data_IF_992159920229
#
_entry.id   IF_992159920229
#
_cell.length_a   1.000
_cell.length_b   1.000
_cell.length_c   1.000
_cell.angle_alpha   90.00
_cell.angle_beta   90.00
_cell.angle_gamma   90.00
#
_symmetry.space_group_name_H-M   'P 1'
#
loop_
_entity.id
_entity.type
_entity.pdbx_description
1 polymer ?
#
# COMPACT_ATOMS: atom_id res chain seq x y z
N UNK A 1 19.17 -9.23 -48.17
CA UNK A 1 19.11 -8.91 -46.64
C UNK A 1 17.88 -9.68 -45.62
N UNK A 2 17.29 -10.32 -45.75
CA UNK A 2 16.42 -11.01 -44.90
C UNK A 2 17.05 -12.44 -43.76
N UNK A 3 18.17 -12.47 -43.98
CA UNK A 3 18.45 -14.03 -43.10
C UNK A 3 19.31 -13.17 -41.89
N UNK A 4 20.41 -12.15 -42.67
CA UNK A 4 21.01 -11.43 -40.80
C UNK A 4 20.05 -11.15 -39.64
N UNK A 5 19.08 -10.51 -40.27
CA UNK A 5 18.36 -10.13 -39.17
C UNK A 5 17.38 -11.32 -38.22
N UNK A 6 17.15 -12.40 -38.36
CA UNK A 6 16.27 -13.73 -38.03
C UNK A 6 17.73 -14.09 -36.90
N UNK A 7 18.55 -14.16 -37.22
CA UNK A 7 20.17 -14.87 -35.98
C UNK A 7 20.23 -13.84 -35.17
N UNK A 8 20.22 -12.57 -35.32
CA UNK A 8 20.52 -11.26 -34.08
C UNK A 8 19.17 -11.63 -33.30
N UNK A 9 18.04 -11.55 -33.99
CA UNK A 9 16.81 -11.73 -32.54
C UNK A 9 17.07 -13.22 -31.68
N UNK A 10 17.25 -14.18 -32.44
CA UNK A 10 17.92 -15.38 -31.74
C UNK A 10 18.67 -15.75 -31.14
N UNK A 11 19.68 -14.77 -30.73
CA UNK A 11 20.73 -14.70 -30.03
C UNK A 11 20.66 -13.56 -29.29
N UNK A 12 20.09 -12.39 -29.50
CA UNK A 12 19.51 -11.64 -28.26
C UNK A 12 18.33 -11.96 -27.13
N UNK A 13 17.71 -13.27 -27.60
CA UNK A 13 16.66 -14.00 -27.05
C UNK A 13 16.98 -14.67 -25.87
N UNK A 14 18.11 -15.56 -26.61
CA UNK A 14 18.96 -16.48 -25.72
C UNK A 14 19.95 -15.97 -24.64
N UNK A 15 20.46 -14.81 -24.87
CA UNK A 15 21.06 -14.08 -23.60
C UNK A 15 20.73 -13.22 -22.42
N UNK A 16 19.39 -12.65 -22.84
CA UNK A 16 18.52 -12.20 -21.86
C UNK A 16 17.53 -12.99 -20.87
N UNK A 17 17.74 -14.39 -20.77
CA UNK A 17 17.30 -15.68 -20.14
C UNK A 17 18.38 -16.02 -19.64
N UNK A 18 19.39 -15.64 -19.65
CA UNK A 18 21.07 -16.60 -19.13
C UNK A 18 21.28 -15.57 -17.63
N UNK A 19 20.62 -14.57 -17.59
CA UNK A 19 20.65 -13.43 -16.52
C UNK A 19 20.06 -13.91 -14.69
N UNK A 20 18.65 -15.48 -15.56
CA UNK A 20 18.25 -16.04 -14.37
C UNK A 20 18.59 -17.09 -13.45
N UNK A 21 19.46 -16.78 -12.22
CA UNK A 21 19.33 -18.09 -11.43
C UNK A 21 21.13 -18.36 -11.19
N UNK A 22 22.13 -16.96 -10.65
CA UNK A 22 22.90 -17.57 -9.38
C UNK A 22 21.99 -16.70 -8.55
N UNK A 23 21.34 -17.73 -7.55
CA UNK A 23 20.65 -18.07 -6.27
C UNK A 23 22.09 -17.57 -5.41
N UNK A 24 22.47 -16.46 -5.12
CA UNK A 24 23.04 -16.21 -3.99
C UNK A 24 23.05 -16.84 -2.80
N UNK A 25 24.18 -18.19 -2.76
CA UNK A 25 23.90 -18.95 -1.59
C UNK A 25 24.01 -18.21 -0.14
N UNK A 26 24.19 -16.57 -0.24
CA UNK A 26 24.54 -15.33 1.01
C UNK A 26 23.91 -15.08 1.24
N UNK A 27 22.05 -15.25 1.40
CA UNK A 27 21.05 -14.93 2.12
C UNK A 27 21.10 -15.60 3.24
N UNK A 28 21.40 -14.84 4.37
CA UNK A 28 20.87 -15.52 5.75
C UNK A 28 19.24 -15.77 5.67
N UNK A 29 19.03 -17.25 6.43
CA UNK A 29 17.92 -17.70 6.39
C UNK A 29 16.73 -16.95 6.68
N UNK A 30 15.58 -16.42 6.13
CA UNK A 30 14.83 -15.85 6.26
C UNK A 30 13.50 -16.26 7.26
N UNK A 31 13.13 -16.06 8.74
CA UNK A 31 12.07 -16.36 9.27
C UNK A 31 10.82 -16.04 8.56
N UNK A 32 9.69 -16.40 8.21
CA UNK A 32 8.94 -16.09 7.78
C UNK A 32 7.65 -16.41 8.37
N UNK A 33 6.59 -15.41 8.85
CA UNK A 33 5.81 -15.40 9.97
C UNK A 33 4.90 -15.21 8.93
N UNK A 34 3.25 -16.25 8.74
CA UNK A 34 2.66 -16.53 7.75
C UNK A 34 1.17 -16.20 8.56
N UNK A 35 0.49 -14.89 7.81
CA UNK A 35 -0.37 -13.84 8.65
C UNK A 35 -1.92 -14.01 8.10
N UNK A 36 -2.77 -14.34 7.73
CA UNK A 36 -4.33 -13.89 7.91
C UNK A 36 -4.97 -12.78 8.09
N UNK A 37 -4.99 -11.69 7.59
CA UNK A 37 -5.84 -10.27 7.93
C UNK A 37 -7.01 -9.73 7.33
N UNK A 38 -8.22 -8.95 8.34
CA UNK A 38 -8.93 -8.49 6.86
C UNK A 38 -9.05 -6.95 7.49
N UNK A 39 -9.24 -6.65 6.19
CA UNK A 39 -9.16 -4.80 6.15
C UNK A 39 -10.54 -4.40 5.79
N UNK A 40 -11.38 -3.92 6.53
CA UNK A 40 -12.12 -2.89 6.79
C UNK A 40 -11.79 -1.77 6.41
N UNK A 41 -12.46 -0.66 5.35
CA UNK A 41 -11.70 0.32 5.02
C UNK A 41 -13.48 1.26 4.53
N UNK A 42 -13.54 2.76 5.40
CA UNK A 42 -14.21 3.55 4.80
C UNK A 42 -13.50 4.63 3.87
N UNK A 43 -13.98 5.58 3.39
CA UNK A 43 -12.93 6.12 2.39
C UNK A 43 -13.82 7.08 1.83
N UNK A 44 -13.61 8.43 2.41
CA UNK A 44 -14.30 9.88 2.21
C UNK A 44 -13.76 10.71 1.27
N UNK A 45 -14.12 11.02 -0.01
CA UNK A 45 -13.34 12.24 -0.73
C UNK A 45 -15.03 13.48 -0.84
N UNK A 46 -14.00 14.17 -0.53
CA UNK A 46 -14.97 15.57 -0.31
C UNK A 46 -14.38 16.53 -1.33
N UNK A 47 -14.89 16.89 -3.02
CA UNK A 47 -15.14 17.84 -3.74
C UNK A 47 -15.22 18.69 -3.36
N UNK A 48 -14.35 20.03 -2.89
CA UNK A 48 -14.29 21.57 -2.28
C UNK A 48 -14.75 22.35 -3.51
N UNK A 49 -13.94 22.18 -4.50
CA UNK A 49 -14.07 22.77 -5.81
C UNK A 49 -12.72 21.91 -7.16
N UNK A 50 -13.13 22.47 -8.71
CA UNK A 50 -12.16 22.23 -9.25
C UNK A 50 -10.77 21.52 -9.11
N UNK A 51 -10.42 22.09 -8.24
CA UNK A 51 -8.82 21.98 -7.44
C UNK A 51 -8.76 21.75 -6.58
N UNK A 52 -9.60 21.11 -5.46
CA UNK A 52 -9.65 21.44 -3.93
C UNK A 52 -10.33 20.05 -3.67
N UNK A 53 -9.95 18.62 -2.73
CA UNK A 53 -10.65 17.72 -2.24
C UNK A 53 -9.91 17.59 -1.31
N UNK A 54 -11.03 17.23 -0.13
CA UNK A 54 -10.58 16.70 1.16
C UNK A 54 -10.32 15.29 1.29
N UNK A 55 -9.53 14.10 1.26
CA UNK A 55 -9.93 13.18 1.45
C UNK A 55 -9.86 12.46 3.01
N UNK A 56 -10.42 11.31 3.59
CA UNK A 56 -10.49 11.18 5.26
C UNK A 56 -10.88 9.19 4.96
N UNK A 57 -10.08 8.74 5.65
CA UNK A 57 -10.11 7.26 6.02
C UNK A 57 -9.67 6.81 7.23
N UNK A 58 -10.95 5.70 7.09
CA UNK A 58 -10.72 4.76 8.40
C UNK A 58 -10.18 3.69 7.81
N UNK A 59 -9.34 2.90 9.20
CA UNK A 59 -8.90 1.41 8.75
C UNK A 59 -8.90 0.57 9.70
N UNK A 60 -9.87 -0.42 9.56
CA UNK A 60 -9.35 -1.18 11.12
C UNK A 60 -9.05 -2.90 10.33
N UNK A 61 -8.39 -3.13 11.07
CA UNK A 61 -7.50 -4.88 10.54
C UNK A 61 -7.54 -5.32 11.76
N UNK A 62 -8.09 -6.83 11.25
CA UNK A 62 -8.32 -7.97 12.57
C UNK A 62 -7.63 -9.47 11.90
N UNK A 63 -6.62 -9.97 12.68
CA UNK A 63 -6.28 -11.02 12.13
C UNK A 63 -7.43 -12.27 12.23
N UNK A 64 -7.04 -13.60 11.47
CA UNK A 64 -7.90 -13.91 11.39
C UNK A 64 -8.11 -15.34 11.83
N UNK A 65 -6.90 -15.56 12.22
CA UNK A 65 -6.11 -16.42 12.92
C UNK A 65 -5.92 -16.59 14.20
N UNK A 66 -5.73 -16.65 15.56
CA UNK A 66 -6.82 -16.45 16.27
C UNK A 66 -7.82 -14.72 15.39
N UNK A 67 -8.96 -14.85 15.77
CA UNK A 67 -9.85 -13.39 15.59
C UNK A 67 -8.85 -12.45 16.89
N UNK A 68 -7.89 -11.88 16.53
CA UNK A 68 -7.42 -10.63 17.43
C UNK A 68 -7.48 -9.53 16.74
N UNK A 69 -7.38 -8.37 17.31
CA UNK A 69 -6.81 -7.12 17.05
C UNK A 69 -6.00 -6.72 16.15
N UNK A 70 -5.66 -6.18 15.30
CA UNK A 70 -3.91 -5.84 14.68
C UNK A 70 -3.88 -4.62 14.70
N UNK A 71 -4.36 -3.67 14.07
CA UNK A 71 -4.19 -2.31 14.08
C UNK A 71 -5.52 -1.35 13.55
N UNK A 72 -5.72 -0.19 13.97
CA UNK A 72 -6.39 1.07 13.08
C UNK A 72 -6.07 1.96 12.75
N UNK A 73 -6.34 2.82 11.93
CA UNK A 73 -5.70 3.74 11.20
C UNK A 73 -6.67 4.89 10.93
N UNK A 74 -6.80 5.71 11.33
CA UNK A 74 -7.02 7.47 10.73
C UNK A 74 -6.38 8.12 9.70
N UNK A 75 -7.00 8.85 8.61
CA UNK A 75 -6.23 9.20 7.70
C UNK A 75 -7.05 10.30 7.32
N UNK A 76 -6.75 11.58 7.08
CA UNK A 76 -6.82 13.18 6.51
C UNK A 76 -5.88 13.57 5.41
N UNK A 77 -6.74 13.85 4.24
CA UNK A 77 -5.66 14.57 3.22
C UNK A 77 -5.95 15.46 2.71
N UNK A 78 -5.54 16.58 2.32
CA UNK A 78 -5.49 17.81 1.73
C UNK A 78 -5.11 17.20 -0.05
N UNK A 79 -5.84 17.78 -1.08
CA UNK A 79 -5.60 17.14 -2.30
C UNK A 79 -5.26 18.27 -2.93
N UNK A 80 -4.51 19.01 -3.90
CA UNK A 80 -4.51 19.77 -4.92
C UNK A 80 -4.31 19.03 -6.47
N UNK A 81 -5.53 19.58 -7.14
CA UNK A 81 -5.19 18.72 -8.66
C UNK A 81 -4.65 19.83 -9.78
N UNK A 82 -3.32 19.74 -9.62
CA UNK A 82 -2.79 20.51 -10.53
C UNK A 82 -3.02 20.84 -12.43
N UNK A 83 -3.20 19.53 -13.09
CA UNK A 83 -4.13 19.39 -14.01
C UNK A 83 -4.61 18.09 -14.33
N UNK A 84 -5.28 17.50 -15.28
CA UNK A 84 -6.24 16.20 -15.59
C UNK A 84 -4.61 15.32 -15.23
N UNK A 85 -3.52 14.95 -15.27
CA UNK A 85 -2.37 14.26 -15.45
C UNK A 85 -1.81 14.05 -13.13
N UNK A 86 -1.81 15.82 -12.80
CA UNK A 86 -1.08 15.45 -11.58
C UNK A 86 -1.83 15.85 -10.50
N UNK A 87 -1.79 15.51 -9.26
CA UNK A 87 -2.24 15.52 -8.51
C UNK A 87 -1.21 15.62 -7.08
N UNK A 88 -0.99 16.48 -6.03
CA UNK A 88 -0.47 16.44 -4.96
C UNK A 88 -1.23 16.52 -3.68
N UNK A 89 -1.00 15.65 -2.69
CA UNK A 89 -1.46 15.35 -1.34
C UNK A 89 -0.88 15.89 -0.42
N UNK A 90 -1.10 16.49 0.94
CA UNK A 90 -0.49 16.93 2.63
C UNK A 90 -1.17 16.12 3.36
N UNK A 91 -1.02 15.53 4.27
CA UNK A 91 -1.62 15.63 5.47
C UNK A 91 -1.55 14.49 6.75
N UNK A 92 -2.13 14.03 7.31
CA UNK A 92 -1.52 13.30 8.84
C UNK A 92 -2.51 11.77 8.67
N UNK A 93 -1.76 11.16 9.74
CA UNK A 93 -1.98 9.58 9.65
C UNK A 93 -2.11 9.28 11.60
N UNK A 94 -3.03 8.73 11.53
CA UNK A 94 -2.91 7.93 13.31
C UNK A 94 -2.60 6.35 12.77
N UNK A 95 -2.06 6.11 13.13
CA UNK A 95 -1.80 4.45 13.58
C UNK A 95 -2.16 4.42 15.38
N UNK A 96 -2.86 3.12 15.30
CA UNK A 96 -2.72 2.62 17.00
C UNK A 96 -2.62 1.14 16.66
N UNK A 97 -1.84 0.55 16.82
CA UNK A 97 -1.15 -0.75 16.80
C UNK A 97 -1.44 -1.31 18.08
N UNK A 98 -2.17 -2.45 18.30
CA UNK A 98 -2.45 -3.01 19.37
C UNK A 98 -1.77 -4.39 19.47
N UNK A 99 -1.84 -5.51 18.14
CA UNK A 99 -0.77 -6.39 17.94
C UNK A 99 -0.20 -6.72 16.62
N UNK A 100 1.44 -7.11 16.30
CA UNK A 100 1.98 -7.82 14.98
C UNK A 100 2.01 -9.33 15.57
N UNK A 101 1.54 -9.48 16.72
CA UNK A 101 1.66 -11.66 17.19
C UNK A 101 0.21 -12.11 17.64
N UNK A 102 -0.34 -12.49 16.65
CA UNK A 102 -2.19 -12.83 16.74
C UNK A 102 -1.97 -13.30 18.20
N UNK A 103 -1.20 -14.39 18.30
CA UNK A 103 -1.11 -15.54 20.01
C UNK A 103 -1.30 -14.23 20.90
N UNK A 104 -0.44 -13.32 21.03
CA UNK A 104 -0.33 -12.16 21.97
C UNK A 104 -1.03 -11.12 21.92
N UNK A 105 -1.59 -11.37 22.90
CA UNK A 105 -2.87 -9.63 23.63
C UNK A 105 -1.93 -8.67 24.40
N UNK A 106 -1.89 -7.71 24.04
CA UNK A 106 -1.58 -6.92 24.98
C UNK A 106 -2.63 -5.44 25.80
N UNK A 107 -2.27 -5.22 26.55
CA UNK A 107 -3.06 -4.36 27.46
C UNK A 107 -3.16 -2.81 27.22
N UNK A 108 -2.33 -2.80 25.87
CA UNK A 108 -1.61 -1.14 25.72
C UNK A 108 -1.85 -1.49 24.40
N UNK A 109 -2.56 -0.32 23.41
CA UNK A 109 -1.67 0.17 21.54
C UNK A 109 -0.62 0.88 22.10
N UNK A 110 -0.16 0.82 21.26
CA UNK A 110 1.36 1.47 20.34
C UNK A 110 0.71 2.63 19.28
N UNK A 111 0.62 3.92 19.78
CA UNK A 111 0.46 4.94 18.87
C UNK A 111 1.45 5.51 18.02
N UNK A 112 1.07 5.47 16.63
CA UNK A 112 2.24 6.39 15.62
C UNK A 112 1.02 6.97 14.33
N UNK A 113 1.81 8.63 14.81
CA UNK A 113 2.01 9.59 13.76
C UNK A 113 2.58 9.63 12.57
N UNK A 114 1.89 10.02 11.68
CA UNK A 114 2.46 10.20 10.23
C UNK A 114 2.46 11.66 9.88
N UNK A 115 3.32 11.92 9.37
CA UNK A 115 3.30 13.00 8.22
C UNK A 115 2.94 12.49 7.36
N UNK A 116 2.43 13.03 6.24
CA UNK A 116 2.50 12.35 4.79
C UNK A 116 2.33 13.41 4.02
N UNK A 117 3.53 13.30 2.67
CA UNK A 117 3.36 13.96 1.24
C UNK A 117 2.91 12.86 0.14
N UNK A 118 2.83 13.39 -0.56
CA UNK A 118 2.59 12.96 -2.19
C UNK A 118 2.74 13.02 -3.37
N UNK A 119 2.86 13.24 -4.45
CA UNK A 119 2.49 13.51 -5.88
C UNK A 119 1.79 12.26 -6.74
N UNK A 120 0.38 12.34 -7.32
CA UNK A 120 0.14 11.35 -8.18
C UNK A 120 0.17 11.68 -9.40
N UNK A 121 1.09 11.02 -10.65
CA UNK A 121 0.57 11.21 -11.86
C UNK A 121 -0.60 9.87 -12.33
N UNK A 122 -1.18 10.41 -12.90
CA UNK A 122 -2.09 10.07 -13.80
C UNK A 122 -2.01 10.21 -15.23
N UNK A 123 -2.41 8.88 -15.88
CA UNK A 123 -2.05 8.85 -17.26
C UNK A 123 -3.11 7.63 -18.04
N UNK A 124 -4.08 8.26 -18.84
CA UNK A 124 -4.99 7.33 -19.40
C UNK A 124 -4.52 6.46 -20.67
N UNK A 125 -4.50 5.11 -21.05
CA UNK A 125 -4.02 4.66 -22.17
C UNK A 125 -5.56 3.67 -22.45
N UNK A 126 -6.73 4.70 -23.00
CA UNK A 126 -7.41 3.83 -23.70
C UNK A 126 -8.45 3.45 -22.35
N UNK A 127 -8.89 2.43 -22.57
CA UNK A 127 -9.61 2.00 -21.46
C UNK A 127 -8.94 1.41 -19.60
N UNK A 128 -7.46 1.75 -19.63
CA UNK A 128 -6.85 1.59 -18.99
C UNK A 128 -6.29 3.07 -18.34
N UNK A 129 -6.48 3.38 -16.51
CA UNK A 129 -5.78 4.11 -15.92
C UNK A 129 -4.76 3.69 -15.43
N UNK A 130 -3.70 4.52 -15.91
CA UNK A 130 -2.65 4.28 -15.11
C UNK A 130 -2.31 5.26 -14.07
N UNK A 131 -2.25 4.94 -13.05
CA UNK A 131 -1.66 5.93 -11.43
C UNK A 131 -0.41 5.58 -11.09
N UNK A 132 0.43 6.52 -11.31
CA UNK A 132 1.69 6.21 -10.07
C UNK A 132 1.74 7.90 -9.28
N UNK A 133 2.28 6.78 -8.45
CA UNK A 133 2.34 7.59 -6.51
C UNK A 133 3.54 7.60 -6.24
N UNK A 134 3.94 8.72 -6.05
CA UNK A 134 5.14 8.52 -4.82
C UNK A 134 5.01 9.39 -3.36
N UNK A 135 5.15 8.68 -2.44
CA UNK A 135 4.69 9.03 -0.96
C UNK A 135 5.99 9.31 -0.56
N UNK A 136 6.04 10.22 0.67
CA UNK A 136 7.03 10.23 1.79
C UNK A 136 6.11 10.43 3.13
N UNK A 137 6.64 9.51 4.06
CA UNK A 137 5.82 9.30 5.55
C UNK A 137 7.05 9.83 6.29
N UNK A 138 6.89 10.77 7.46
CA UNK A 138 8.01 10.99 8.48
C UNK A 138 6.97 10.32 9.31
N UNK A 139 7.56 9.06 10.32
CA UNK A 139 6.73 7.85 10.99
C UNK A 139 7.39 8.50 12.45
N UNK A 140 6.84 8.77 13.55
CA UNK A 140 6.36 9.21 14.98
C UNK A 140 5.87 7.91 15.47
N UNK A 141 7.00 6.56 15.61
CA UNK A 141 6.26 5.48 17.05
C UNK A 141 6.97 5.66 18.06
N UNK A 142 5.77 5.34 19.04
CA UNK A 142 5.68 5.72 20.34
C UNK A 142 6.62 4.41 21.04
N UNK A 143 7.81 4.60 21.78
CA UNK A 143 8.47 3.14 22.14
C UNK A 143 7.54 2.69 22.99
N UNK A 144 7.76 1.05 22.69
CA UNK A 144 6.79 0.25 23.83
C UNK A 144 7.98 -1.34 23.87
N UNK A 145 8.25 -1.26 25.78
CA UNK A 145 8.90 -2.93 25.76
C UNK A 145 7.23 -4.01 25.16
N UNK A 146 7.95 -4.90 26.16
CA UNK A 146 7.19 -6.51 26.33
C UNK A 146 5.79 -5.95 26.82
N UNK A 147 5.82 -4.81 28.22
CA UNK A 147 5.09 -5.12 29.25
C UNK A 147 3.81 -3.84 28.95
N UNK A 148 4.47 -2.93 28.66
CA UNK A 148 3.89 -1.45 28.11
C UNK A 148 4.69 -0.37 27.35
N UNK A 149 3.88 0.84 27.19
CA UNK A 149 4.45 1.85 26.69
C UNK A 149 5.87 2.19 27.46
N UNK A 150 6.60 2.99 26.59
CA UNK A 150 8.04 3.81 27.48
C UNK A 150 8.37 4.83 26.74
N UNK A 151 9.17 5.42 27.43
CA UNK A 151 9.14 7.06 27.31
C UNK A 151 9.57 7.00 25.84
N UNK A 152 9.89 8.23 25.18
CA UNK A 152 10.07 8.64 23.97
C UNK A 152 9.00 7.89 22.65
N UNK A 153 9.85 8.72 21.45
CA UNK A 153 8.99 7.81 19.99
C UNK A 153 10.34 7.75 19.02
N UNK A 154 10.38 6.61 18.50
CA UNK A 154 11.58 6.58 17.41
C UNK A 154 11.12 6.97 16.17
N UNK A 155 11.86 7.95 16.01
CA UNK A 155 11.36 8.40 14.35
C UNK A 155 12.16 7.49 13.03
N UNK A 156 11.56 7.45 12.17
CA UNK A 156 11.73 7.16 10.63
C UNK A 156 11.18 7.66 9.73
N UNK A 157 11.75 8.01 8.31
CA UNK A 157 11.12 7.89 7.17
C UNK A 157 11.04 6.94 6.31
N UNK A 158 9.70 6.84 5.64
CA UNK A 158 9.34 6.38 4.77
C UNK A 158 9.10 6.69 3.31
N UNK A 159 9.63 5.81 2.01
CA UNK A 159 9.04 6.58 1.36
C UNK A 159 8.43 5.23 0.62
N UNK A 160 7.69 4.98 0.02
CA UNK A 160 6.59 4.77 -1.40
C UNK A 160 6.60 4.84 -2.43
N UNK A 161 6.82 3.79 -3.68
CA UNK A 161 5.93 4.29 -4.46
C UNK A 161 4.91 2.96 -5.28
N UNK A 162 4.24 3.37 -6.14
CA UNK A 162 3.12 2.42 -6.64
C UNK A 162 2.63 2.84 -7.88
N UNK A 163 2.63 1.70 -8.32
CA UNK A 163 2.39 1.64 -9.55
C UNK A 163 0.74 1.24 -9.80
N UNK A 164 -0.31 1.83 -10.07
CA UNK A 164 -1.87 1.10 -10.04
C UNK A 164 -2.50 1.27 -11.68
N UNK A 165 -3.30 0.23 -11.78
CA UNK A 165 -3.88 0.19 -12.91
C UNK A 165 -4.87 0.22 -12.67
N UNK A 166 -5.98 0.59 -13.50
CA UNK A 166 -7.44 0.59 -13.42
C UNK A 166 -8.45 0.74 -14.70
N UNK A 167 -8.81 -0.70 -14.86
CA UNK A 167 -9.25 -1.15 -15.74
C UNK A 167 -11.48 -1.02 -15.95
N UNK A 168 -12.19 -0.57 -16.16
CA UNK A 168 -13.41 -0.48 -16.44
C UNK A 168 -14.21 -1.94 -17.16
N UNK A 169 -14.44 -2.14 -17.13
CA UNK A 169 -14.69 -2.95 -18.41
C UNK A 169 -16.42 -2.91 -18.20
N UNK A 170 -17.17 -2.81 -17.14
CA UNK A 170 -18.53 -2.50 -17.48
C UNK A 170 -18.87 -2.07 -17.30
N UNK A 171 -20.23 -0.70 -17.44
CA UNK A 171 -20.37 0.48 -17.31
C UNK A 171 -22.00 0.66 -17.62
N UNK A 172 -22.90 0.84 -16.86
CA UNK A 172 -24.56 0.97 -16.67
C UNK A 172 -24.81 1.92 -16.14
N UNK A 173 -25.22 3.10 -17.11
CA UNK A 173 -26.57 4.66 -16.58
C UNK A 173 -25.00 5.10 -15.49
N UNK A 174 -25.26 5.28 -13.96
CA UNK A 174 -24.48 5.73 -12.98
C UNK A 174 -23.61 4.38 -12.78
N UNK A 175 -23.87 2.94 -12.68
CA UNK A 175 -22.87 1.55 -12.37
C UNK A 175 -22.10 1.68 -13.03
N UNK A 176 -20.57 1.51 -12.60
CA UNK A 176 -19.72 0.34 -13.18
C UNK A 176 -18.94 -0.69 -12.40
N UNK A 177 -18.40 -1.29 -13.09
CA UNK A 177 -17.61 -2.57 -12.60
C UNK A 177 -15.78 -2.28 -13.08
N UNK A 178 -15.33 -1.96 -12.46
CA UNK A 178 -13.50 -1.79 -12.70
C UNK A 178 -12.73 -3.01 -12.00
N UNK A 179 -11.96 -3.36 -12.63
CA UNK A 179 -10.51 -4.33 -11.96
C UNK A 179 -9.28 -3.38 -11.43
N UNK A 180 -9.14 -3.47 -10.13
CA UNK A 180 -7.98 -2.67 -10.23
C UNK A 180 -6.84 -3.37 -9.65
N UNK A 181 -5.66 -3.40 -10.10
CA UNK A 181 -4.24 -3.80 -9.36
C UNK A 181 -3.11 -2.97 -9.20
N UNK A 182 -2.56 -3.18 -8.30
CA UNK A 182 -1.12 -2.57 -8.27
C UNK A 182 -0.36 -3.23 -7.77
N UNK A 183 0.76 -2.36 -7.82
CA UNK A 183 2.75 -3.08 -7.19
C UNK A 183 2.32 -1.71 -6.64
N UNK A 184 3.33 -2.17 -5.06
CA UNK A 184 3.36 -0.54 -3.82
C UNK A 184 4.70 -1.59 -3.21
N UNK A 185 6.17 -0.63 -3.44
CA UNK A 185 7.30 -0.99 -2.87
C UNK A 185 7.39 -0.01 -1.92
N UNK A 186 8.19 -0.12 -0.52
CA UNK A 186 8.18 0.71 0.54
C UNK A 186 9.63 0.70 1.12
N UNK A 187 10.60 1.76 1.27
CA UNK A 187 11.68 1.43 2.02
C UNK A 187 11.91 2.43 3.32
N UNK A 188 12.38 1.80 4.20
CA UNK A 188 12.36 2.98 5.25
C UNK A 188 13.83 3.62 5.37
N UNK A 189 13.83 4.91 5.75
CA UNK A 189 15.26 5.73 6.09
C UNK A 189 15.65 6.17 7.47
N UNK A 190 16.52 6.68 7.75
CA UNK A 190 16.41 7.11 9.12
C UNK A 190 17.43 6.25 10.25
N UNK A 191 17.65 6.97 11.35
CA UNK A 191 18.61 6.41 12.33
C UNK A 191 18.35 5.14 12.91
N UNK A 192 17.30 4.78 13.14
CA UNK A 192 16.57 3.28 13.70
C UNK A 192 16.60 2.10 12.67
N UNK A 193 17.40 2.54 11.32
CA UNK A 193 17.05 1.81 10.01
C UNK A 193 18.27 0.85 10.21
N UNK A 194 19.00 -0.41 10.62
CA UNK A 194 20.05 -0.64 10.38
C UNK A 194 19.99 -1.99 9.34
N UNK A 195 18.37 -3.10 9.43
CA UNK A 195 18.65 -3.87 8.28
C UNK A 195 17.62 -3.89 7.71
N UNK A 196 16.58 -2.81 7.39
CA UNK A 196 15.14 -3.09 7.13
C UNK A 196 15.53 -1.80 6.56
N UNK A 197 16.21 -1.24 5.37
CA UNK A 197 16.09 -0.56 4.33
C UNK A 197 14.66 -1.01 3.33
N UNK A 198 14.58 -1.97 2.85
CA UNK A 198 13.27 -2.58 2.28
C UNK A 198 12.07 -2.73 3.67
N UNK A 199 11.16 -2.49 3.22
CA UNK A 199 10.49 -2.24 4.24
C UNK A 199 9.28 -3.08 3.72
N UNK A 200 8.40 -3.20 2.71
CA UNK A 200 7.55 -4.12 2.12
C UNK A 200 7.76 -3.83 0.55
N UNK A 201 6.73 -4.70 -0.09
CA UNK A 201 6.18 -4.76 -1.40
C UNK A 201 4.82 -5.59 -1.08
N UNK A 202 3.78 -5.12 -1.94
CA UNK A 202 2.85 -5.13 -1.61
C UNK A 202 2.10 -5.66 -3.21
N UNK A 203 1.29 -6.56 -3.39
CA UNK A 203 0.37 -6.49 -4.44
C UNK A 203 -0.91 -6.31 -4.24
N UNK A 204 -1.69 -6.47 -5.53
CA UNK A 204 -2.77 -6.36 -5.06
C UNK A 204 -3.96 -6.30 -6.30
N UNK A 205 -4.90 -7.03 -5.93
CA UNK A 205 -5.87 -7.15 -6.93
C UNK A 205 -7.29 -6.91 -6.42
N UNK A 206 -8.73 -6.04 -7.19
CA UNK A 206 -9.50 -5.95 -6.54
C UNK A 206 -10.73 -5.90 -7.77
N UNK A 207 -11.83 -5.65 -7.52
CA UNK A 207 -12.71 -5.30 -7.87
C UNK A 207 -13.74 -4.26 -7.20
N UNK A 208 -13.93 -3.22 -7.86
CA UNK A 208 -14.68 -2.09 -7.39
C UNK A 208 -15.65 -1.79 -8.24
N UNK A 209 -16.98 -2.20 -7.75
CA UNK A 209 -18.50 -1.75 -8.14
C UNK A 209 -18.86 -0.33 -7.73
N UNK A 210 -19.24 0.59 -8.45
CA UNK A 210 -19.93 1.29 -8.92
C UNK A 210 -21.25 1.76 -8.21
N UNK A 211 -21.73 1.53 -7.34
CA UNK A 211 -23.09 1.07 -7.28
C UNK A 211 -24.51 2.88 -7.74
N UNK A 212 -23.38 4.18 -7.07
CA UNK A 212 -23.60 5.09 -8.26
C UNK A 212 -22.63 6.09 -8.18
N UNK A 213 -23.47 7.21 -8.38
CA UNK A 213 -22.40 8.52 -8.13
C UNK A 213 -21.49 8.90 -7.37
N UNK A 214 -22.41 8.14 -5.83
CA UNK A 214 -21.48 8.90 -4.70
C UNK A 214 -20.71 7.64 -3.42
N UNK A 215 -21.25 6.31 -4.42
CA UNK A 215 -20.79 5.32 -3.74
C UNK A 215 -20.34 4.14 -4.46
N UNK A 216 -19.39 3.59 -4.09
CA UNK A 216 -18.87 2.68 -4.68
C UNK A 216 -18.18 1.25 -3.71
N UNK A 217 -18.26 -0.25 -3.96
CA UNK A 217 -17.74 -0.53 -2.84
C UNK A 217 -16.34 -1.71 -3.40
N UNK A 218 -15.52 -1.97 -2.97
CA UNK A 218 -14.55 -2.64 -3.37
C UNK A 218 -14.00 -3.70 -2.39
N UNK A 219 -14.24 -5.03 -2.88
CA UNK A 219 -13.36 -6.06 -2.31
C UNK A 219 -12.21 -6.60 -3.30
N UNK A 220 -11.04 -7.08 -2.35
CA UNK A 220 -9.44 -7.07 -3.00
C UNK A 220 -9.02 -7.98 -2.38
N UNK A 221 -8.06 -8.45 -2.38
CA UNK A 221 -6.89 -9.33 -2.15
C UNK A 221 -5.61 -9.12 -2.17
N UNK A 222 -4.56 -8.54 -0.95
CA UNK A 222 -3.91 -7.80 -1.00
C UNK A 222 -3.03 -9.28 -0.41
N UNK A 223 -1.35 -8.98 -1.08
CA UNK A 223 -0.49 -9.53 -0.73
C UNK A 223 1.21 -8.76 -0.04
N UNK A 224 1.24 -9.14 0.91
CA UNK A 224 2.34 -8.05 1.79
C UNK A 224 3.35 -8.66 2.41
N UNK A 225 4.53 -8.76 1.56
CA UNK A 225 6.08 -9.22 2.36
C UNK A 225 6.45 -8.00 2.76
N UNK A 226 6.91 -8.54 3.83
CA UNK A 226 7.46 -7.34 4.71
C UNK A 226 8.25 -7.42 5.83
N UNK A 227 9.82 -7.03 5.80
CA UNK A 227 10.63 -7.44 6.52
C UNK A 227 10.79 -6.80 7.74
N UNK A 228 11.04 -6.93 8.43
CA UNK A 228 10.94 -6.58 10.21
C UNK A 228 12.68 -6.01 10.80
N UNK A 229 12.47 -5.43 11.45
CA UNK A 229 13.98 -4.29 12.03
C UNK A 229 15.11 -5.52 12.58
N UNK A 230 14.88 -6.68 12.41
CA UNK A 230 15.63 -8.07 12.70
C UNK A 230 16.84 -8.33 11.32
N UNK A 231 16.53 -7.73 10.50
CA UNK A 231 16.68 -7.92 8.82
C UNK A 231 16.42 -9.40 8.53
N UNK A 232 16.31 -10.20 9.57
CA UNK A 232 16.15 -11.86 9.10
C UNK A 232 14.41 -11.81 9.24
N UNK A 233 13.76 -11.57 10.48
CA UNK A 233 12.38 -12.09 10.07
C UNK A 233 11.89 -11.29 9.17
N UNK A 234 10.52 -11.87 8.17
CA UNK A 234 9.98 -10.79 7.60
C UNK A 234 8.03 -11.32 7.99
N UNK A 235 6.86 -10.77 7.86
CA UNK A 235 5.71 -10.97 7.37
C UNK A 235 5.67 -11.70 6.30
N UNK A 236 4.76 -12.13 5.84
CA UNK A 236 3.98 -12.70 4.80
C UNK A 236 2.34 -12.67 5.09
N UNK A 237 1.32 -11.54 4.59
CA UNK A 237 0.44 -11.26 4.88
C UNK A 237 -0.38 -11.70 3.90
N UNK A 238 -1.23 -12.65 3.94
CA UNK A 238 -2.85 -12.49 3.11
C UNK A 238 -3.73 -11.83 4.06
N UNK A 239 -3.98 -10.94 2.65
CA UNK A 239 -4.94 -10.06 3.78
C UNK A 239 -6.56 -9.85 2.57
N UNK A 240 -7.92 -9.98 2.97
CA UNK A 240 -8.83 -9.86 2.61
C UNK A 240 -9.00 -8.21 2.73
N UNK A 241 -9.18 -7.26 1.83
CA UNK A 241 -9.97 -6.05 2.13
C UNK A 241 -11.08 -5.59 1.72
N UNK A 242 -11.88 -5.37 1.94
CA UNK A 242 -13.61 -4.46 2.03
C UNK A 242 -12.97 -3.07 2.05
N UNK A 243 -13.75 -2.33 1.00
CA UNK A 243 -13.28 -1.14 0.86
C UNK A 243 -15.44 -0.34 0.86
N UNK A 244 -15.32 0.81 1.56
CA UNK A 244 -16.71 1.60 0.96
C UNK A 244 -16.10 2.76 0.37
N UNK A 245 -16.24 3.42 -0.50
CA UNK A 245 -15.85 4.38 -1.02
C UNK A 245 -17.12 5.72 -1.05
N UNK A 246 -16.92 6.73 -0.62
CA UNK A 246 -18.30 7.96 -0.39
C UNK A 246 -17.63 9.42 -0.74
N UNK A 247 -18.15 9.47 -2.55
CA UNK A 247 -17.72 10.88 -2.92
C UNK A 247 -19.07 11.95 -2.55
N UNK A 248 -18.19 13.23 -2.36
CA UNK A 248 -19.29 14.26 -2.02
C UNK A 248 -18.80 15.37 -2.82
N UNK A 249 -19.86 16.36 -3.24
CA UNK A 249 -19.31 17.81 -3.73
C UNK A 249 -20.56 18.64 -2.76
N UNK A 250 -19.39 19.79 -2.49
CA UNK A 250 -19.53 20.76 -2.16
C UNK A 250 -20.27 21.95 -3.55
#
# INVERSE_FOLDING_TARGET
MTTVLSKLITTLSASVILLNSQQSIAQKPKNIDHQNILWTRYYNQLTLNNKWSIHTEFDNRVFLKPITENLFVFRIQGRYKWNSNIETGAGFTYFSVYTQDPNKEYDFEIPEYRGQQDVTYKFNLKKITLNQRLQVEERFIHNASKTGLTDGTTFSWRFRYRLQAEFPFWEKEKQYLKAIVYDEIMLNAGKSIIYNTFDQNRIYGALQYGINKNIAIELGYLKSFQQRPSGVDYFNRDIIRLSIFHKMHL
#
